data_IF_032733548093
#
_entry.id   IF_032733548093
#
_cell.length_a   1.000
_cell.length_b   1.000
_cell.length_c   1.000
_cell.angle_alpha   90.00
_cell.angle_beta   90.00
_cell.angle_gamma   90.00
#
_symmetry.space_group_name_H-M   'P 1'
#
loop_
_entity.id
_entity.type
_entity.pdbx_description
1 polymer ?
#
# COMPACT_ATOMS: atom_id res chain seq x y z
N UNK A 1 -12.95 -1.02 7.86
CA UNK A 1 -13.24 -0.29 6.78
C UNK A 1 -14.15 -1.38 5.91
N UNK A 2 -13.61 -2.32 4.99
CA UNK A 2 -14.14 -2.69 4.18
C UNK A 2 -14.77 -3.71 4.13
N UNK A 3 -14.52 -4.59 5.63
CA UNK A 3 -16.14 -5.86 6.58
C UNK A 3 -16.77 -4.36 7.06
N UNK A 4 -16.63 -3.43 7.62
CA UNK A 4 -17.65 -3.07 8.45
C UNK A 4 -18.80 -3.12 7.76
N UNK A 5 -19.54 -2.70 6.66
CA UNK A 5 -20.97 -2.94 6.14
C UNK A 5 -21.33 -4.68 6.96
N UNK A 6 -20.60 -5.34 6.45
CA UNK A 6 -21.46 -6.07 7.21
C UNK A 6 -21.35 -6.69 8.59
N UNK A 7 -20.56 -5.40 9.41
CA UNK A 7 -20.72 -5.71 11.04
C UNK A 7 -21.86 -5.35 11.49
N UNK A 8 -21.81 -3.74 10.35
CA UNK A 8 -23.13 -2.92 10.63
C UNK A 8 -24.77 -3.29 10.21
N UNK A 9 -25.03 -4.23 9.39
CA UNK A 9 -25.83 -4.91 9.23
C UNK A 9 -26.02 -6.44 9.77
N UNK A 10 -25.42 -6.62 10.98
CA UNK A 10 -25.33 -7.75 11.86
C UNK A 10 -24.91 -9.34 11.88
N UNK A 11 -24.50 -9.27 9.84
CA UNK A 11 -24.37 -10.80 9.66
C UNK A 11 -22.70 -10.84 10.20
N UNK A 12 -21.90 -10.15 10.37
CA UNK A 12 -20.47 -10.38 11.33
C UNK A 12 -20.71 -9.53 12.73
N UNK A 13 -19.78 -10.02 13.20
CA UNK A 13 -19.96 -10.07 15.07
C UNK A 13 -18.06 -9.82 14.82
N UNK A 14 -17.79 -8.61 15.31
CA UNK A 14 -16.35 -7.97 15.25
C UNK A 14 -15.59 -8.80 17.02
N UNK A 15 -14.86 -9.64 16.88
CA UNK A 15 -14.26 -10.17 18.20
C UNK A 15 -12.95 -9.43 18.15
N UNK A 16 -12.30 -8.38 17.21
CA UNK A 16 -11.37 -7.96 17.50
C UNK A 16 -10.51 -6.76 16.14
N UNK A 17 -9.21 -6.59 16.73
CA UNK A 17 -8.52 -5.71 15.27
C UNK A 17 -6.93 -5.59 15.75
N UNK A 18 -6.28 -5.98 14.58
CA UNK A 18 -5.17 -6.27 15.17
C UNK A 18 -4.07 -5.44 13.28
N UNK A 19 -3.76 -4.22 13.72
CA UNK A 19 -3.61 -3.34 12.76
C UNK A 19 -1.54 -3.88 12.35
N UNK A 20 -1.61 -4.19 10.97
CA UNK A 20 -0.37 -4.65 10.47
C UNK A 20 0.74 -3.89 10.41
N UNK A 21 1.27 -3.99 11.66
CA UNK A 21 2.43 -3.14 11.96
C UNK A 21 3.41 -2.04 11.06
N UNK A 22 3.41 -2.53 9.58
CA UNK A 22 4.50 -2.23 8.26
C UNK A 22 3.11 -1.53 7.16
N UNK A 23 3.97 -1.21 6.04
CA UNK A 23 3.32 -0.72 5.19
C UNK A 23 2.56 -1.62 4.24
N UNK A 24 0.92 -1.84 3.94
CA UNK A 24 0.02 -2.85 3.43
C UNK A 24 0.43 -2.97 2.11
N UNK A 25 0.36 -1.92 1.14
CA UNK A 25 1.08 -2.20 -0.33
C UNK A 25 2.25 -1.62 -0.77
N UNK A 26 2.61 -2.31 -1.44
CA UNK A 26 3.93 -2.25 -2.77
C UNK A 26 3.88 -2.23 -3.74
N UNK A 27 4.67 -1.68 -4.67
CA UNK A 27 4.55 -2.09 -6.16
C UNK A 27 5.49 -3.25 -6.16
N UNK A 28 5.95 -4.19 -6.94
CA UNK A 28 6.49 -4.95 -7.54
C UNK A 28 6.24 -5.16 -9.08
N UNK A 29 7.87 -5.47 -9.66
CA UNK A 29 7.96 -5.76 -11.03
C UNK A 29 8.99 -7.05 -11.18
N UNK A 30 8.22 -7.83 -12.20
CA UNK A 30 9.00 -8.85 -12.57
C UNK A 30 10.71 -8.29 -13.31
N UNK A 31 11.55 -9.14 -12.55
CA UNK A 31 13.09 -8.81 -12.97
C UNK A 31 13.21 -8.67 -14.74
N UNK A 32 12.71 -9.25 -15.42
CA UNK A 32 12.65 -9.52 -16.91
C UNK A 32 12.12 -7.75 -16.87
N UNK A 33 10.94 -7.48 -17.05
CA UNK A 33 10.28 -5.97 -17.31
C UNK A 33 11.01 -4.81 -16.85
N UNK A 34 11.68 -4.86 -15.60
CA UNK A 34 12.77 -3.95 -15.02
C UNK A 34 13.89 -3.31 -16.00
N UNK A 35 14.45 -4.86 -16.73
CA UNK A 35 15.69 -5.52 -17.30
C UNK A 35 15.08 -4.73 -19.09
N UNK A 36 14.16 -5.19 -19.70
CA UNK A 36 13.71 -5.25 -21.19
C UNK A 36 12.87 -3.45 -21.27
N UNK A 37 12.29 -2.78 -19.71
CA UNK A 37 11.31 -1.97 -20.32
C UNK A 37 11.32 -1.06 -19.13
N UNK A 38 12.58 -0.69 -18.66
CA UNK A 38 13.07 0.35 -17.62
C UNK A 38 12.17 1.84 -17.89
N UNK A 39 12.23 2.13 -18.56
CA UNK A 39 11.53 3.59 -19.04
C UNK A 39 9.82 3.35 -18.78
N UNK A 40 9.64 2.20 -19.37
CA UNK A 40 8.05 2.16 -19.56
C UNK A 40 7.27 1.78 -17.68
N UNK A 41 8.19 1.38 -16.90
CA UNK A 41 7.97 0.49 -15.51
C UNK A 41 8.02 1.95 -14.48
N UNK A 42 9.07 2.99 -14.82
CA UNK A 42 9.52 5.03 -14.52
C UNK A 42 8.21 5.67 -14.90
N UNK A 43 7.58 5.52 -16.40
CA UNK A 43 6.44 6.17 -16.51
C UNK A 43 4.89 5.77 -15.72
N UNK A 44 5.01 4.63 -15.53
CA UNK A 44 3.90 4.25 -15.06
C UNK A 44 3.91 4.48 -13.70
N UNK A 45 5.14 4.19 -12.67
CA UNK A 45 5.03 4.90 -11.29
C UNK A 45 5.85 6.19 -11.67
N UNK A 46 5.82 7.11 -12.35
CA UNK A 46 5.58 8.36 -12.24
C UNK A 46 3.67 8.72 -11.92
N UNK A 47 2.92 8.73 -13.22
CA UNK A 47 1.79 8.78 -13.37
C UNK A 47 0.88 8.19 -12.37
N UNK A 48 1.31 7.31 -11.40
CA UNK A 48 0.87 7.06 -10.49
C UNK A 48 1.17 7.53 -9.17
N UNK A 49 2.64 8.00 -8.64
CA UNK A 49 3.09 8.90 -8.06
C UNK A 49 2.55 10.45 -7.82
N UNK A 50 2.17 11.05 -9.45
CA UNK A 50 2.03 12.26 -9.79
C UNK A 50 0.10 11.97 -9.18
N UNK A 51 -0.80 10.70 -9.36
CA UNK A 51 -2.08 10.64 -9.14
C UNK A 51 -2.12 10.79 -7.33
N UNK A 52 -1.83 9.85 -7.00
CA UNK A 52 -1.19 9.64 -5.38
C UNK A 52 -1.15 10.92 -4.30
N UNK A 53 -0.47 11.52 -5.01
CA UNK A 53 -0.04 13.15 -4.31
C UNK A 53 -0.72 13.67 -3.98
N UNK A 54 -1.95 14.09 -5.11
CA UNK A 54 -2.45 14.99 -4.93
C UNK A 54 -4.09 14.26 -4.91
N UNK A 55 -4.31 13.28 -4.53
CA UNK A 55 -5.60 12.23 -4.40
C UNK A 55 -6.29 12.91 -3.64
N UNK A 56 -5.77 12.82 -2.16
CA UNK A 56 -6.90 13.46 -1.24
C UNK A 56 -7.55 14.78 -1.90
N UNK A 57 -7.02 15.45 -2.56
CA UNK A 57 -7.56 17.33 -2.63
C UNK A 57 -8.63 17.37 -3.79
N UNK A 58 -8.60 15.88 -4.35
CA UNK A 58 -9.76 15.69 -5.58
C UNK A 58 -11.13 16.35 -4.43
N UNK A 59 -12.00 17.04 -5.66
CA UNK A 59 -13.28 17.27 -4.88
C UNK A 59 -14.25 16.28 -4.78
N UNK A 60 -14.89 15.89 -3.75
CA UNK A 60 -15.50 15.57 -3.48
C UNK A 60 -15.20 13.89 -3.58
N UNK A 61 -14.23 13.14 -3.18
CA UNK A 61 -13.69 11.68 -3.54
C UNK A 61 -13.71 10.94 -2.31
N UNK A 62 -14.08 11.93 -1.25
CA UNK A 62 -14.97 10.30 -0.43
C UNK A 62 -16.59 10.20 -0.66
N UNK A 63 -17.17 11.04 -1.31
CA UNK A 63 -18.27 10.70 -2.06
C UNK A 63 -18.58 9.68 -2.87
N UNK A 64 -17.52 9.79 -4.30
CA UNK A 64 -17.13 9.05 -4.89
C UNK A 64 -16.73 7.71 -5.10
N UNK A 65 -15.71 7.45 -3.42
CA UNK A 65 -15.53 6.00 -3.43
C UNK A 65 -16.63 5.76 -2.54
N UNK A 66 -17.40 6.53 -1.64
CA UNK A 66 -18.20 5.79 -0.97
C UNK A 66 -19.56 5.03 -1.88
N UNK A 67 -19.79 5.92 -2.90
CA UNK A 67 -20.69 5.45 -4.21
C UNK A 67 -20.53 4.51 -4.95
N UNK A 68 -19.24 4.44 -5.15
CA UNK A 68 -18.52 3.63 -5.62
C UNK A 68 -18.49 2.24 -4.94
N UNK A 69 -18.04 1.87 -3.94
CA UNK A 69 -17.94 0.70 -3.12
C UNK A 69 -18.83 0.48 -2.28
N UNK A 70 -20.55 1.43 -2.72
CA UNK A 70 -21.39 1.23 -1.39
C UNK A 70 -21.09 1.39 0.52
N UNK A 71 -20.09 2.15 0.62
CA UNK A 71 -19.68 2.44 1.82
C UNK A 71 -20.27 3.83 2.17
N UNK A 72 -20.08 4.08 3.57
CA UNK A 72 -20.65 5.19 4.51
C UNK A 72 -19.88 6.10 4.28
N UNK A 73 -20.39 7.62 3.93
CA UNK A 73 -19.90 8.42 3.66
C UNK A 73 -18.15 8.82 5.04
N UNK A 74 -18.75 8.69 6.37
CA UNK A 74 -18.48 8.71 7.42
C UNK A 74 -16.74 7.81 7.75
N UNK A 75 -17.12 6.74 7.57
CA UNK A 75 -16.26 5.65 7.37
C UNK A 75 -15.24 5.75 6.25
N UNK A 76 -15.78 6.10 4.97
CA UNK A 76 -14.47 6.48 4.08
C UNK A 76 -13.64 7.49 4.48
N UNK A 77 -14.52 9.10 5.05
CA UNK A 77 -13.51 9.95 5.37
C UNK A 77 -12.68 9.94 6.68
N UNK A 78 -12.94 8.61 7.59
CA UNK A 78 -12.43 8.41 8.47
C UNK A 78 -10.83 7.27 7.58
N UNK A 79 -11.05 6.51 6.68
CA UNK A 79 -10.31 6.01 6.21
C UNK A 79 -9.19 6.62 5.91
N UNK A 80 -9.78 7.96 4.80
CA UNK A 80 -9.01 8.62 4.16
C UNK A 80 -7.90 9.02 4.78
N UNK A 81 -8.63 9.58 6.24
CA UNK A 81 -7.82 10.46 7.26
C UNK A 81 -6.46 9.76 7.75
N UNK A 82 -6.31 8.15 7.67
CA UNK A 82 -5.11 8.06 8.55
C UNK A 82 -4.47 6.57 7.08
N UNK A 83 -5.08 7.37 6.07
CA UNK A 83 -4.68 6.38 4.82
C UNK A 83 -3.09 7.52 4.25
N UNK A 84 -2.07 7.27 4.19
CA UNK A 84 -0.91 7.10 3.29
C UNK A 84 -0.40 6.69 2.23
N UNK A 85 0.25 7.37 1.25
CA UNK A 85 0.55 6.58 -0.25
C UNK A 85 1.93 7.59 0.09
N UNK A 86 3.01 6.77 -0.01
CA UNK A 86 4.41 6.92 -0.47
C UNK A 86 4.46 6.85 -1.73
N UNK A 87 4.92 8.22 -1.84
CA UNK A 87 6.26 7.97 -3.95
C UNK A 87 7.78 7.53 -3.22
N UNK A 88 7.90 7.44 -2.04
CA UNK A 88 9.56 6.65 -2.30
C UNK A 88 9.65 5.19 -1.58
N UNK A 89 10.89 4.64 -1.79
CA UNK A 89 11.04 3.13 -1.67
C UNK A 89 10.73 3.06 0.25
N UNK A 90 10.26 1.36 0.09
CA UNK A 90 10.09 1.58 1.90
C UNK A 90 11.80 1.57 2.12
N UNK A 91 12.17 1.64 3.57
CA UNK A 91 13.71 2.13 4.07
C UNK A 91 13.93 1.05 4.55
N UNK A 92 15.29 0.50 4.45
CA UNK A 92 15.98 -0.34 5.09
C UNK A 92 15.61 -0.62 6.25
N UNK A 93 15.30 0.04 7.59
CA UNK A 93 14.81 -0.12 8.83
C UNK A 93 13.39 -0.55 8.72
N UNK A 94 12.51 -0.48 8.19
CA UNK A 94 11.54 -0.66 7.58
C UNK A 94 11.29 -2.25 7.19
N UNK A 95 12.13 -2.88 6.25
CA UNK A 95 12.18 -3.98 5.65
C UNK A 95 12.71 -4.62 6.42
N UNK A 96 14.00 -4.47 7.71
CA UNK A 96 14.73 -5.34 8.21
C UNK A 96 13.11 -5.69 9.49
N UNK A 97 12.98 -4.25 10.23
CA UNK A 97 11.59 -5.17 10.92
C UNK A 97 10.67 -5.75 10.72
N UNK A 98 10.36 -5.50 9.48
CA UNK A 98 9.32 -6.81 8.86
C UNK A 98 9.70 -8.06 8.51
N UNK A 99 10.97 -8.44 8.04
CA UNK A 99 12.02 -9.17 7.87
C UNK A 99 11.75 -10.04 9.45
N UNK A 100 12.37 -8.83 10.57
CA UNK A 100 12.90 -9.84 11.88
C UNK A 100 11.11 -10.44 12.43
N UNK A 101 9.89 -9.75 12.19
CA UNK A 101 8.65 -10.40 12.92
C UNK A 101 8.02 -11.55 11.95
N UNK A 102 8.34 -11.61 10.34
CA UNK A 102 8.29 -13.10 10.29
C UNK A 102 9.15 -13.83 10.21
N UNK A 103 10.48 -13.57 10.56
CA UNK A 103 10.95 -14.90 10.84
C UNK A 103 10.70 -15.34 12.57
N UNK A 104 10.60 -14.46 13.11
CA UNK A 104 10.38 -14.56 14.47
C UNK A 104 8.63 -15.46 14.53
N UNK A 105 7.92 -15.06 13.78
CA UNK A 105 6.47 -16.26 13.14
C UNK A 105 7.00 -17.52 12.74
N UNK A 106 8.05 -17.61 11.92
CA UNK A 106 8.70 -18.76 11.45
C UNK A 106 8.15 -18.48 9.87
N UNK A 107 7.59 -17.87 9.33
CA UNK A 107 7.48 -17.44 8.29
C UNK A 107 7.71 -17.51 6.83
N UNK A 108 9.27 -17.17 7.29
CA UNK A 108 10.41 -17.05 5.94
C UNK A 108 11.84 -17.93 7.43
N UNK A 109 12.46 -18.12 6.35
CA UNK A 109 13.68 -18.93 6.62
C UNK A 109 14.82 -18.28 7.01
N UNK A 110 15.00 -17.35 6.07
CA UNK A 110 16.35 -16.18 5.86
C UNK A 110 15.83 -14.90 5.89
N UNK A 111 17.13 -13.26 6.42
CA UNK A 111 16.60 -12.30 5.46
C UNK A 111 17.31 -12.18 4.42
N UNK A 112 16.70 -10.77 3.71
CA UNK A 112 17.38 -10.88 2.48
C UNK A 112 18.06 -9.44 2.44
N UNK A 113 18.88 -9.11 1.72
CA UNK A 113 19.56 -7.47 1.83
C UNK A 113 18.97 -6.87 0.70
N UNK A 114 18.41 -5.27 1.20
CA UNK A 114 17.81 -4.36 0.80
C UNK A 114 17.88 -4.19 -0.68
N UNK A 115 19.03 -4.30 -0.74
CA UNK A 115 19.08 -4.10 -2.41
C UNK A 115 18.98 -5.26 -3.33
N UNK A 116 18.12 -6.37 -2.73
CA UNK A 116 18.08 -7.47 -3.15
C UNK A 116 16.30 -8.07 -3.57
N UNK A 117 15.48 -6.64 -2.80
CA UNK A 117 14.11 -6.80 -2.72
C UNK A 117 14.31 -5.49 -3.08
N UNK A 118 14.66 -4.35 -3.33
CA UNK A 118 14.18 -2.88 -3.77
C UNK A 118 14.96 -2.69 -4.74
N UNK A 119 14.25 -1.88 -5.87
CA UNK A 119 15.32 -1.34 -7.15
C UNK A 119 14.87 -0.19 -7.32
N UNK A 120 15.65 0.60 -7.11
CA UNK A 120 15.50 2.51 -8.04
C UNK A 120 15.35 2.50 -8.94
N UNK A 121 14.56 3.42 -9.83
CA UNK A 121 14.22 2.88 -10.91
C UNK A 121 14.00 5.03 -11.02
N UNK A 122 14.54 5.55 -10.29
CA UNK A 122 15.10 7.29 -9.75
C UNK A 122 16.11 7.62 -11.27
N UNK A 123 17.22 7.44 -10.82
CA UNK A 123 18.10 6.88 -11.84
C UNK A 123 18.92 6.24 -12.88
N UNK A 124 18.26 7.25 -14.29
CA UNK A 124 19.13 6.51 -15.38
C UNK A 124 19.00 7.93 -16.16
N UNK A 125 19.86 9.16 -16.11
CA UNK A 125 20.28 9.86 -17.09
C UNK A 125 19.98 9.44 -18.23
#
# INVERSE_FOLDING_TARGET
>A
FTTNPHVDDGTFRRIGEIPTPWPCFVIVARNEVLQDNPQLVRDVLQVINNITKDFKSVPNIEQQIAARHNQKVEDVHSWLSITEWSQRNISEEELDKVQSELLKLNLITKKLKFSEVTHDISETK
#
